data_IF_020376614790
#
_entry.id   IF_020376614790
#
_cell.length_a   1.000
_cell.length_b   1.000
_cell.length_c   1.000
_cell.angle_alpha   90.00
_cell.angle_beta   90.00
_cell.angle_gamma   90.00
#
_symmetry.space_group_name_H-M   'P 1'
#
loop_
_entity.id
_entity.type
_entity.pdbx_description
1 polymer ?
#
# COMPACT_ATOMS: atom_id res chain seq x y z
N UNK A 1 -3.81 21.49 0.36
CA UNK A 1 -3.73 21.03 -0.64
C UNK A 1 -2.68 20.86 0.37
N UNK A 2 -3.06 21.08 -0.20
CA UNK A 2 -2.82 20.34 -0.03
C UNK A 2 -1.72 20.25 0.54
N UNK A 3 -1.50 20.81 0.40
CA UNK A 3 -1.10 20.31 0.31
C UNK A 3 0.05 20.33 0.92
N UNK A 4 0.14 20.26 1.32
CA UNK A 4 0.74 19.98 1.47
C UNK A 4 1.63 19.35 1.58
N UNK A 5 1.57 19.86 1.50
CA UNK A 5 2.42 19.49 2.68
C UNK A 5 3.42 19.57 2.87
N UNK A 6 2.90 19.78 2.37
CA UNK A 6 4.47 19.34 2.23
C UNK A 6 4.79 19.56 2.58
N UNK A 7 5.03 19.54 2.95
CA UNK A 7 5.77 19.61 3.39
C UNK A 7 6.80 19.59 3.85
N UNK A 8 6.57 19.70 3.91
CA UNK A 8 7.13 20.35 4.46
C UNK A 8 8.00 20.34 4.57
N UNK A 9 8.33 20.44 4.50
CA UNK A 9 8.99 20.30 5.18
C UNK A 9 9.61 20.28 5.79
N UNK A 10 9.88 20.56 5.78
CA UNK A 10 10.14 20.08 6.12
C UNK A 10 10.62 19.90 6.93
N UNK A 11 10.88 20.47 6.97
CA UNK A 11 10.99 20.34 7.81
C UNK A 11 12.08 19.63 7.96
N UNK A 12 12.32 19.40 7.47
CA UNK A 12 12.96 19.38 7.63
C UNK A 12 14.10 18.32 8.08
N UNK A 13 15.24 18.53 8.24
CA UNK A 13 16.21 18.22 8.62
C UNK A 13 16.15 17.03 9.61
N UNK A 14 15.74 17.63 10.83
CA UNK A 14 15.06 17.04 12.03
C UNK A 14 14.28 15.51 11.74
N UNK A 15 13.35 14.78 10.96
CA UNK A 15 12.87 13.89 11.02
C UNK A 15 13.86 12.74 10.03
N UNK A 16 14.76 13.21 9.85
CA UNK A 16 16.03 12.47 9.32
C UNK A 16 16.47 11.67 10.29
N UNK A 17 16.73 11.94 11.11
CA UNK A 17 17.27 10.99 12.39
C UNK A 17 16.09 9.92 12.67
N UNK A 18 15.19 10.18 12.93
CA UNK A 18 13.44 9.22 13.19
C UNK A 18 13.67 8.22 11.87
N UNK A 19 13.84 8.85 10.78
CA UNK A 19 13.17 8.39 9.65
C UNK A 19 14.19 7.32 9.59
N UNK A 20 15.54 7.08 9.86
CA UNK A 20 16.25 6.18 9.74
C UNK A 20 15.91 4.55 10.49
N UNK A 21 15.19 4.25 11.38
CA UNK A 21 15.01 3.40 12.01
C UNK A 21 13.49 2.59 11.64
N UNK A 22 12.58 3.16 11.46
CA UNK A 22 11.51 3.43 10.64
C UNK A 22 11.86 2.80 8.78
N UNK A 23 12.19 3.77 8.45
CA UNK A 23 12.32 2.91 7.03
C UNK A 23 12.53 1.47 7.19
N UNK A 24 13.84 1.11 7.76
CA UNK A 24 14.57 -0.11 7.35
C UNK A 24 13.53 -1.20 7.90
N UNK A 25 12.48 -0.80 8.42
CA UNK A 25 11.53 -2.08 9.29
C UNK A 25 10.55 -2.07 7.78
N UNK A 26 9.92 -0.67 7.72
CA UNK A 26 9.40 -0.92 6.25
C UNK A 26 9.72 -1.33 5.32
N UNK A 27 11.29 -1.15 4.75
CA UNK A 27 11.59 -1.57 3.46
C UNK A 27 11.53 -3.49 3.97
N UNK A 28 11.61 -3.78 4.59
CA UNK A 28 11.07 -5.33 4.79
C UNK A 28 10.15 -6.13 4.19
N UNK A 29 8.97 -4.79 5.12
CA UNK A 29 7.68 -5.19 4.54
C UNK A 29 7.26 -5.51 2.91
N UNK A 30 8.08 -3.75 2.53
CA UNK A 30 7.73 -3.39 1.39
C UNK A 30 8.28 -4.87 0.35
N UNK A 31 9.59 -4.77 0.63
CA UNK A 31 10.15 -6.44 -0.38
C UNK A 31 9.64 -7.71 -0.34
N UNK A 32 8.50 -8.20 0.35
CA UNK A 32 7.63 -9.38 1.10
C UNK A 32 6.70 -8.84 -0.18
N UNK A 33 6.12 -7.52 -0.20
CA UNK A 33 4.89 -7.47 -0.83
C UNK A 33 5.23 -7.50 -1.60
N UNK A 34 6.05 -6.60 -2.54
CA UNK A 34 6.53 -6.90 -3.97
C UNK A 34 6.80 -8.29 -4.27
N UNK A 35 7.26 -9.01 -3.86
CA UNK A 35 7.90 -10.24 -3.75
C UNK A 35 6.71 -10.95 -4.00
N UNK A 36 5.99 -10.97 -3.19
CA UNK A 36 4.28 -11.69 -3.59
C UNK A 36 4.00 -10.96 -5.04
N UNK A 37 3.39 -9.63 -4.92
CA UNK A 37 2.95 -9.31 -6.22
C UNK A 37 3.85 -10.10 -7.64
N UNK A 38 5.43 -9.95 -7.75
CA UNK A 38 6.02 -10.43 -8.65
C UNK A 38 6.18 -12.02 -9.01
N UNK A 39 5.80 -13.02 -7.86
CA UNK A 39 5.29 -14.19 -8.25
C UNK A 39 3.99 -14.60 -8.31
N UNK A 40 3.07 -13.78 -7.74
CA UNK A 40 1.74 -14.22 -9.08
C UNK A 40 1.43 -13.25 -9.96
N UNK A 41 2.86 -12.49 -10.81
CA UNK A 41 2.40 -11.80 -11.95
C UNK A 41 1.49 -10.86 -12.25
N UNK A 42 1.42 -9.90 -10.74
CA UNK A 42 0.79 -8.81 -10.88
C UNK A 42 1.66 -7.30 -11.73
N UNK A 43 1.08 -7.08 -12.77
CA UNK A 43 1.77 -5.94 -12.92
C UNK A 43 1.20 -4.70 -12.25
N UNK A 44 2.34 -4.02 -12.28
CA UNK A 44 2.07 -2.56 -11.24
C UNK A 44 2.91 -1.87 -12.21
N UNK A 45 2.67 -0.18 -12.42
CA UNK A 45 3.56 0.93 -12.98
C UNK A 45 4.88 1.26 -11.92
N UNK A 46 5.13 0.78 -11.12
CA UNK A 46 6.32 0.93 -10.10
C UNK A 46 5.93 0.48 -8.53
N UNK A 47 7.11 0.25 -8.10
CA UNK A 47 7.39 -0.70 -6.72
C UNK A 47 6.47 0.62 -6.05
N UNK A 48 6.89 1.76 -6.07
CA UNK A 48 6.72 2.95 -5.33
C UNK A 48 5.22 2.93 -5.27
N UNK A 49 4.46 2.98 -6.39
CA UNK A 49 2.76 3.22 -6.81
C UNK A 49 2.10 1.86 -6.23
N UNK A 50 2.71 0.63 -6.19
CA UNK A 50 2.47 -0.67 -6.04
C UNK A 50 1.56 -0.08 -3.88
N UNK A 51 3.30 0.42 -3.49
CA UNK A 51 3.25 0.35 -2.15
C UNK A 51 2.37 1.92 -1.73
N UNK A 52 1.95 2.44 -2.26
CA UNK A 52 0.96 3.72 -1.89
C UNK A 52 -0.40 3.26 -2.04
N UNK A 53 -0.35 2.28 -3.38
CA UNK A 53 -2.11 1.86 -3.44
C UNK A 53 -2.38 0.95 -2.06
N UNK A 54 -0.74 -0.03 -1.84
CA UNK A 54 -1.57 -0.75 -0.54
C UNK A 54 -1.57 -0.03 0.40
N UNK A 55 -0.97 0.80 0.28
CA UNK A 55 -1.04 1.54 1.88
C UNK A 55 -2.64 2.05 1.79
N UNK A 56 -3.18 2.75 0.93
CA UNK A 56 -4.22 3.01 0.69
C UNK A 56 -5.68 2.17 0.64
N UNK A 57 -5.17 1.13 0.62
CA UNK A 57 -6.50 -0.23 0.38
C UNK A 57 -6.32 -0.51 1.86
N UNK A 58 -5.41 -0.25 2.52
CA UNK A 58 -5.52 -0.57 4.07
C UNK A 58 -6.09 0.94 4.74
N UNK A 59 -5.78 1.68 4.66
CA UNK A 59 -6.97 2.88 4.74
C UNK A 59 -8.30 2.85 4.93
N UNK A 60 -8.53 2.36 3.50
CA UNK A 60 -9.71 2.30 3.06
C UNK A 60 -10.33 1.44 3.97
N UNK A 61 -10.10 0.09 4.03
CA UNK A 61 -10.90 -1.04 4.64
C UNK A 61 -11.17 -0.50 6.15
N UNK A 62 -10.47 0.16 6.59
CA UNK A 62 -9.84 0.14 8.27
C UNK A 62 -11.00 1.73 8.31
N UNK A 63 -11.07 2.43 7.67
CA UNK A 63 -12.13 3.54 7.65
C UNK A 63 -13.39 3.32 7.82
N UNK A 64 -13.80 1.47 6.98
CA UNK A 64 -14.86 0.47 7.68
C UNK A 64 -15.85 0.19 6.48
N UNK A 65 -14.76 0.29 5.27
CA UNK A 65 -15.42 -0.18 3.86
C UNK A 65 -14.82 -1.83 3.81
N UNK A 66 -15.51 -2.22 2.81
CA UNK A 66 -15.23 -3.88 3.03
C UNK A 66 -14.30 -4.00 2.24
N UNK A 67 -13.76 -5.13 2.01
CA UNK A 67 -12.44 -6.02 1.37
C UNK A 67 -13.31 -5.86 -0.32
N UNK A 68 -14.71 -6.56 -0.55
CA UNK A 68 -15.06 -6.55 -1.76
C UNK A 68 -15.21 -4.88 -2.69
N UNK A 69 -15.22 -3.59 -1.41
CA UNK A 69 -15.37 -2.20 -2.01
C UNK A 69 -13.85 -1.62 -2.25
N UNK A 70 -12.85 -2.76 -1.48
CA UNK A 70 -11.58 -1.93 -1.73
C UNK A 70 -10.99 -2.85 -3.18
N UNK A 71 -11.81 -3.81 -3.28
CA UNK A 71 -11.29 -4.52 -4.82
C UNK A 71 -11.68 -4.08 -5.72
N UNK A 72 -12.88 -3.47 -5.63
CA UNK A 72 -13.59 -2.80 -7.08
C UNK A 72 -12.90 -1.00 -7.09
N UNK A 73 -12.41 -0.58 -5.96
CA UNK A 73 -11.58 0.83 -6.14
C UNK A 73 -10.18 0.23 -7.19
N UNK A 74 -9.26 -0.89 -6.77
CA UNK A 74 -8.13 -1.39 -7.25
C UNK A 74 -8.43 -1.42 -8.71
N UNK A 75 -9.58 -1.77 -8.99
CA UNK A 75 -9.62 -2.29 -10.25
C UNK A 75 -10.01 -1.02 -10.61
N UNK A 76 -10.85 -0.36 -10.59
CA UNK A 76 -11.09 1.37 -11.26
C UNK A 76 -9.97 1.86 -11.49
N UNK A 77 -8.90 2.09 -10.23
CA UNK A 77 -7.89 2.77 -10.72
C UNK A 77 -7.06 2.10 -11.38
N UNK A 78 -6.59 0.72 -11.01
CA UNK A 78 -5.48 0.33 -12.15
C UNK A 78 -6.21 -0.29 -13.30
N UNK A 79 -7.42 -0.88 -13.73
CA UNK A 79 -7.13 -1.23 -14.81
C UNK A 79 -7.50 -2.86 -14.85
N UNK A 80 -6.69 -3.23 -13.55
CA UNK A 80 -6.86 -4.99 -13.74
C UNK A 80 -8.14 -5.73 -13.56
N UNK A 81 -8.05 -6.85 -13.83
CA UNK A 81 -9.12 -7.85 -13.49
C UNK A 81 -9.95 -8.10 -12.02
N UNK A 82 -10.73 -8.74 -11.95
CA UNK A 82 -11.31 -8.90 -10.33
C UNK A 82 -9.83 -9.72 -9.77
N UNK A 83 -9.79 -10.89 -10.48
CA UNK A 83 -9.05 -11.54 -9.54
C UNK A 83 -7.56 -10.96 -9.24
N UNK A 84 -6.64 -10.22 -9.94
CA UNK A 84 -5.80 -9.44 -9.82
C UNK A 84 -6.19 -8.37 -8.98
N UNK A 85 -7.00 -7.88 -8.86
CA UNK A 85 -7.06 -6.77 -8.18
C UNK A 85 -7.85 -8.11 -6.54
N UNK A 86 -8.29 -8.48 -6.40
CA UNK A 86 -8.19 -9.06 -5.04
C UNK A 86 -7.28 -9.95 -4.29
N UNK A 87 -6.28 -10.58 -5.49
CA UNK A 87 -4.93 -11.24 -5.38
C UNK A 87 -4.42 -9.33 -4.40
N UNK A 88 -4.16 -8.56 -5.18
CA UNK A 88 -3.79 -8.00 -4.94
C UNK A 88 -4.15 -6.84 -3.09
N UNK A 89 -5.49 -7.01 -3.22
CA UNK A 89 -6.46 -6.13 -1.49
C UNK A 89 -5.97 -7.06 -1.08
N UNK A 90 -5.75 -9.05 -1.32
CA UNK A 90 -5.12 -9.26 -0.02
C UNK A 90 -3.76 -9.74 0.25
N UNK A 91 -2.82 -9.50 -0.92
CA UNK A 91 -1.67 -9.09 -0.47
C UNK A 91 -1.62 -8.01 0.38
N UNK A 92 -2.09 -6.78 -0.08
CA UNK A 92 -1.98 -5.62 0.62
C UNK A 92 -2.21 -5.70 2.16
N UNK A 93 -3.27 -6.26 2.38
CA UNK A 93 -3.87 -6.32 3.63
C UNK A 93 -3.15 -7.22 4.92
N UNK A 94 -2.54 -8.32 3.90
CA UNK A 94 -1.75 -9.33 4.58
C UNK A 94 -0.42 -8.74 5.11
N UNK A 95 0.24 -7.59 4.07
CA UNK A 95 1.60 -7.17 4.49
C UNK A 95 1.46 -5.85 5.30
N UNK A 96 0.54 -4.84 5.39
CA UNK A 96 0.31 -3.72 6.34
C UNK A 96 -0.96 -3.65 6.84
N UNK A 97 -1.82 -4.22 6.94
CA UNK A 97 -3.29 -4.24 7.88
C UNK A 97 -3.38 -5.89 8.25
N UNK A 98 -2.42 -6.76 8.85
CA UNK A 98 -3.19 -7.83 8.66
C UNK A 98 -4.16 -8.17 9.50
N UNK A 99 -4.68 -7.25 10.43
CA UNK A 99 -5.94 -7.26 11.03
C UNK A 99 -7.26 -7.69 10.30
N UNK A 100 -6.72 -6.95 9.18
CA UNK A 100 -7.92 -6.27 7.99
C UNK A 100 -7.94 -7.39 7.13
N UNK A 101 -7.10 -8.49 7.10
CA UNK A 101 -7.04 -9.54 6.18
C UNK A 101 -8.31 -10.37 5.89
N UNK A 102 -8.15 -11.15 4.86
CA UNK A 102 -9.56 -11.92 4.92
C UNK A 102 -8.98 -13.14 5.86
N UNK A 103 -9.86 -13.99 6.06
CA UNK A 103 -10.00 -15.54 7.58
C UNK A 103 -9.37 -16.50 6.33
#
# INVERSE_FOLDING_TARGET
MRGKFVFSVVAAGIAVATAMAAPAYADATDDIFIGVLDEEGIAYPSESEAIIVAHQVCGFVQDGNTLEDAIVEVMNESGMGVEESGFFVGAATASYCPDQAPS
#
